data_IF_221225490710
#
_entry.id   IF_221225490710
#
_cell.length_a   1.000
_cell.length_b   1.000
_cell.length_c   1.000
_cell.angle_alpha   90.00
_cell.angle_beta   90.00
_cell.angle_gamma   90.00
#
_symmetry.space_group_name_H-M   'P 1'
#
loop_
_entity.id
_entity.type
_entity.pdbx_description
1 polymer ?
#
# COMPACT_ATOMS: atom_id res chain seq x y z
N UNK A 1 7.72 22.78 -23.76
CA UNK A 1 9.42 21.76 -23.71
C UNK A 1 9.52 20.67 -22.89
N UNK A 2 9.30 19.81 -23.18
CA UNK A 2 9.32 18.48 -22.20
C UNK A 2 10.69 17.74 -22.20
N UNK A 3 11.15 17.61 -20.61
CA UNK A 3 12.27 16.97 -21.00
C UNK A 3 12.13 15.39 -20.89
N UNK A 4 12.91 14.75 -21.71
CA UNK A 4 12.96 13.77 -21.98
C UNK A 4 13.56 12.66 -20.94
N UNK A 5 14.13 12.84 -19.53
CA UNK A 5 14.39 12.63 -18.74
C UNK A 5 13.64 12.12 -17.69
N UNK A 6 12.07 12.86 -17.93
CA UNK A 6 10.95 12.96 -17.00
C UNK A 6 9.99 12.44 -17.28
N UNK A 7 10.15 11.52 -18.80
CA UNK A 7 9.72 10.18 -19.67
C UNK A 7 10.17 8.94 -19.09
N UNK A 8 10.48 8.57 -17.48
CA UNK A 8 10.50 7.59 -17.14
C UNK A 8 9.13 7.29 -17.13
N UNK A 9 8.44 6.21 -18.25
CA UNK A 9 7.60 6.01 -19.01
C UNK A 9 6.30 6.23 -17.61
N UNK A 10 5.44 6.83 -17.81
CA UNK A 10 4.30 6.85 -17.08
C UNK A 10 3.43 5.97 -16.88
N UNK A 11 3.47 4.93 -18.17
CA UNK A 11 3.10 3.64 -18.55
C UNK A 11 3.52 2.65 -17.25
N UNK A 12 4.83 2.46 -17.27
CA UNK A 12 5.37 1.79 -16.02
C UNK A 12 5.17 2.36 -14.56
N UNK A 13 4.92 3.63 -14.36
CA UNK A 13 4.68 3.82 -12.96
C UNK A 13 3.02 3.90 -12.90
N UNK A 14 2.35 3.75 -13.94
CA UNK A 14 0.43 2.95 -13.25
C UNK A 14 0.64 1.61 -13.40
N UNK A 15 1.50 0.75 -14.01
CA UNK A 15 1.77 -0.50 -13.69
C UNK A 15 2.09 -0.72 -12.69
N UNK A 16 3.21 0.32 -11.48
CA UNK A 16 3.74 0.09 -10.25
C UNK A 16 2.08 0.33 -9.22
N UNK A 17 1.97 1.57 -9.92
CA UNK A 17 0.41 2.37 -9.07
C UNK A 17 -0.30 1.13 -8.32
N UNK A 18 -0.88 0.10 -9.34
CA UNK A 18 -1.58 -1.23 -8.85
C UNK A 18 -1.08 -2.14 -7.72
N UNK A 19 0.23 -2.32 -7.97
CA UNK A 19 1.34 -3.22 -6.74
C UNK A 19 1.11 -2.06 -5.50
N UNK A 20 1.60 -1.00 -5.98
CA UNK A 20 1.35 -0.08 -4.35
C UNK A 20 0.23 -0.29 -3.98
N UNK A 21 -1.43 0.24 -4.46
CA UNK A 21 -2.27 0.07 -3.84
C UNK A 21 -2.77 -1.18 -3.38
N UNK A 22 -2.75 -2.64 -3.64
CA UNK A 22 -2.56 -3.63 -3.56
C UNK A 22 -1.96 -3.82 -2.04
N UNK A 23 -0.69 -3.05 -1.89
CA UNK A 23 -0.19 -3.45 -0.54
C UNK A 23 1.49 -4.31 -1.10
N UNK A 24 1.50 -4.91 -2.04
CA UNK A 24 2.38 -6.05 -3.01
C UNK A 24 3.75 -5.25 -3.16
N UNK A 25 4.09 -3.97 -3.49
CA UNK A 25 5.10 -3.15 -3.86
C UNK A 25 5.90 -3.07 -2.50
N UNK A 26 7.37 -2.61 -3.05
CA UNK A 26 8.35 -2.70 -1.52
C UNK A 26 8.56 -0.94 -1.63
N UNK A 27 9.66 -0.88 -0.55
CA UNK A 27 9.78 0.41 0.06
C UNK A 27 10.12 1.04 -1.34
N UNK A 28 11.14 0.65 -2.45
CA UNK A 28 11.85 1.39 -3.40
C UNK A 28 11.24 1.72 -4.07
N UNK A 29 9.97 0.79 -4.40
CA UNK A 29 9.01 0.89 -5.71
C UNK A 29 8.15 2.52 -4.97
N UNK A 30 7.91 2.24 -3.75
CA UNK A 30 7.16 3.72 -3.13
C UNK A 30 7.31 4.95 -3.33
N UNK A 31 8.92 4.74 -3.10
CA UNK A 31 9.76 6.06 -3.22
C UNK A 31 9.84 6.33 -4.55
N UNK A 32 9.84 5.60 -5.31
CA UNK A 32 10.35 5.81 -6.73
C UNK A 32 8.50 6.43 -7.13
N UNK A 33 7.81 6.18 -7.04
CA UNK A 33 6.50 6.24 -7.46
C UNK A 33 6.06 7.58 -6.76
N UNK A 34 6.50 7.79 -5.56
CA UNK A 34 6.05 9.16 -4.82
C UNK A 34 6.80 10.76 -5.82
N UNK A 35 8.45 10.26 -5.75
CA UNK A 35 9.19 11.24 -6.84
C UNK A 35 8.53 11.61 -8.19
N UNK A 36 7.95 10.25 -8.78
CA UNK A 36 7.25 10.96 -10.04
C UNK A 36 6.69 11.69 -9.93
N UNK A 37 5.25 11.00 -9.35
CA UNK A 37 3.66 11.83 -8.59
C UNK A 37 4.14 13.53 -8.09
N UNK A 38 5.38 13.75 -7.64
CA UNK A 38 5.60 14.96 -7.13
C UNK A 38 5.99 15.71 -8.43
N UNK A 39 5.82 15.33 -9.50
CA UNK A 39 6.24 16.55 -10.92
C UNK A 39 5.40 16.18 -12.00
N UNK A 40 4.74 15.00 -11.69
CA UNK A 40 3.57 14.07 -12.89
C UNK A 40 1.82 14.31 -12.74
N UNK A 41 1.14 15.82 -12.77
CA UNK A 41 0.26 15.55 -12.67
C UNK A 41 -0.60 14.40 -13.51
N UNK A 42 -0.54 14.13 -14.45
CA UNK A 42 -1.36 13.04 -14.89
C UNK A 42 -1.63 11.93 -14.31
N UNK A 43 0.14 11.60 -13.66
CA UNK A 43 -0.02 9.89 -12.88
C UNK A 43 -0.79 10.54 -11.40
N UNK A 44 -0.45 11.75 -11.00
CA UNK A 44 -1.61 12.14 -9.63
C UNK A 44 -2.88 11.80 -9.75
N UNK A 45 -3.14 12.28 -11.20
CA UNK A 45 -4.89 12.45 -11.23
C UNK A 45 -5.42 10.74 -11.56
N UNK A 46 -4.41 10.35 -12.34
CA UNK A 46 -4.90 8.32 -12.56
C UNK A 46 -4.86 8.00 -11.22
N UNK A 47 -3.64 8.42 -10.49
CA UNK A 47 -3.51 7.26 -9.19
C UNK A 47 -4.70 7.66 -8.25
N UNK A 48 -5.21 8.70 -8.19
CA UNK A 48 -6.35 9.15 -7.89
C UNK A 48 -8.24 8.78 -8.44
N UNK A 49 -7.82 8.39 -9.38
CA UNK A 49 -9.33 7.36 -10.22
C UNK A 49 -8.83 5.94 -9.78
N UNK A 50 -7.60 5.92 -10.27
CA UNK A 50 -7.43 4.26 -9.74
C UNK A 50 -7.55 3.59 -8.10
N UNK A 51 -7.58 4.99 -6.96
CA UNK A 51 -7.78 4.75 -5.43
C UNK A 51 -8.99 4.49 -5.48
N UNK A 52 -9.66 5.40 -5.97
CA UNK A 52 -11.36 5.80 -5.91
C UNK A 52 -11.92 4.56 -6.66
N UNK A 53 -11.91 3.80 -7.27
CA UNK A 53 -12.09 2.63 -8.21
C UNK A 53 -12.06 1.29 -7.44
N UNK A 54 -10.98 1.38 -7.38
CA UNK A 54 -10.42 -0.25 -5.73
C UNK A 54 -11.26 0.68 -4.35
N UNK A 55 -11.10 1.32 -4.32
CA UNK A 55 -12.29 1.67 -3.27
C UNK A 55 -13.51 1.25 -3.24
N UNK A 56 -14.34 1.92 -4.02
CA UNK A 56 -15.62 1.23 -4.45
C UNK A 56 -15.80 -0.09 -4.97
N UNK A 57 -14.82 -1.12 -5.61
CA UNK A 57 -15.06 -2.33 -5.49
C UNK A 57 -15.01 -3.01 -4.16
N UNK A 58 -13.82 -2.69 -3.55
CA UNK A 58 -13.78 -2.96 -1.95
C UNK A 58 -15.33 -3.06 -1.50
N UNK A 59 -15.87 -1.92 -1.12
CA UNK A 59 -16.95 -1.62 -0.64
C UNK A 59 -18.18 -1.84 -1.46
N UNK A 60 -18.07 -2.88 -2.60
CA UNK A 60 -19.52 -3.34 -3.46
C UNK A 60 -19.39 -4.65 -3.73
N UNK A 61 -17.78 -5.47 -3.97
CA UNK A 61 -17.52 -6.51 -4.37
C UNK A 61 -16.59 -7.06 -3.17
N UNK A 62 -16.43 -6.36 -2.12
CA UNK A 62 -15.59 -7.08 -0.98
C UNK A 62 -15.62 -8.60 -0.55
N UNK A 63 -16.70 -8.92 -1.13
CA UNK A 63 -16.77 -10.68 -0.52
C UNK A 63 -17.19 -11.05 0.58
N UNK A 64 -17.59 -11.91 1.25
CA UNK A 64 -18.01 -12.69 2.64
C UNK A 64 -17.55 -11.91 3.76
N UNK A 65 -17.42 -11.09 4.39
CA UNK A 65 -16.99 -11.13 5.56
C UNK A 65 -16.23 -12.10 6.31
N UNK A 66 -15.21 -12.13 6.83
CA UNK A 66 -14.43 -13.34 7.83
C UNK A 66 -15.60 -13.42 8.56
N UNK A 67 -16.04 -14.98 9.41
CA UNK A 67 -17.09 -15.52 10.14
C UNK A 67 -16.61 -14.42 11.12
N UNK A 68 -17.10 -14.16 12.38
CA UNK A 68 -17.05 -13.65 13.74
C UNK A 68 -15.97 -14.23 14.83
N UNK A 69 -16.43 -15.63 14.79
CA UNK A 69 -15.52 -16.74 15.25
C UNK A 69 -13.88 -16.76 15.22
N UNK A 70 -13.39 -16.35 13.81
CA UNK A 70 -12.01 -16.08 12.85
C UNK A 70 -11.57 -15.02 13.73
N UNK A 71 -12.21 -13.56 13.94
CA UNK A 71 -12.04 -12.55 14.15
C UNK A 71 -11.53 -12.15 15.28
N UNK A 72 -12.34 -13.21 16.69
CA UNK A 72 -12.76 -12.98 18.22
C UNK A 72 -10.88 -14.66 18.51
N UNK A 73 -10.81 -15.17 17.40
CA UNK A 73 -9.78 -15.75 18.01
C UNK A 73 -8.73 -15.22 17.73
N UNK A 74 -8.67 -14.40 16.51
CA UNK A 74 -7.13 -13.52 16.20
C UNK A 74 -6.96 -12.86 16.98
N UNK A 75 -8.03 -12.00 17.62
CA UNK A 75 -7.73 -10.97 18.28
C UNK A 75 -7.31 -11.66 19.95
N UNK A 76 -7.80 -12.89 20.54
CA UNK A 76 -7.05 -13.55 21.31
C UNK A 76 -5.51 -13.69 21.24
N UNK A 77 -5.51 -14.05 19.87
CA UNK A 77 -3.73 -15.03 19.98
C UNK A 77 -3.54 -13.67 19.86
N UNK A 78 -3.04 -12.67 19.13
CA UNK A 78 -2.61 -11.43 18.85
C UNK A 78 -2.05 -10.71 20.58
N UNK A 79 -3.40 -10.31 21.48
CA UNK A 79 -3.13 -10.10 22.94
C UNK A 79 -2.01 -11.07 23.67
N UNK A 80 -2.53 -12.63 23.23
CA UNK A 80 -1.12 -13.57 24.00
C UNK A 80 0.16 -13.17 23.49
N UNK A 81 0.64 -12.79 21.82
CA UNK A 81 1.75 -12.90 21.24
C UNK A 81 2.65 -11.86 22.37
N UNK A 82 1.84 -10.47 22.48
CA UNK A 82 2.33 -9.36 22.58
C UNK A 82 3.00 -8.91 24.10
N UNK A 83 2.62 -10.24 24.81
CA UNK A 83 3.29 -10.55 26.59
C UNK A 83 5.02 -10.72 26.39
N UNK A 84 5.68 -10.54 25.40
CA UNK A 84 6.70 -11.53 25.85
C UNK A 84 7.74 -10.73 25.15
N UNK A 85 8.04 -9.58 25.24
CA UNK A 85 10.03 -9.39 24.89
C UNK A 85 10.23 -8.02 25.63
N UNK A 86 11.07 -8.75 26.86
CA UNK A 86 11.66 -8.23 27.80
C UNK A 86 12.99 -8.30 27.29
N UNK A 87 13.09 -6.56 26.76
CA UNK A 87 14.64 -6.51 26.07
C UNK A 87 15.37 -6.14 27.40
N UNK A 88 16.72 -6.90 27.79
CA UNK A 88 18.15 -6.55 29.02
C UNK A 88 19.02 -5.43 28.70
N UNK A 89 18.77 -4.38 28.60
CA UNK A 89 19.31 -3.44 28.29
C UNK A 89 20.64 -3.50 29.08
N UNK A 90 21.73 -4.87 28.78
CA UNK A 90 23.03 -4.99 29.53
C UNK A 90 24.15 -3.53 28.74
N UNK A 91 24.12 -2.54 29.81
CA UNK A 91 24.57 -1.27 29.42
C UNK A 91 26.63 -1.86 29.65
N UNK A 92 27.44 -1.56 29.01
CA UNK A 92 28.46 -1.95 29.29
C UNK A 92 29.51 -0.92 28.30
#
# INVERSE_FOLDING_TARGET
>A
MSDPDMEMDCTAVLADVWLMLDGECDQATRDRLQQHMDHCSPCIEAYGIEEKIKGLLSRKCGGEHAPEGLRERLKLEIHRSITVTRIETTEG
#
